data_IF_055487078283
#
_entry.id   IF_055487078283
#
_cell.length_a   1.000
_cell.length_b   1.000
_cell.length_c   1.000
_cell.angle_alpha   90.00
_cell.angle_beta   90.00
_cell.angle_gamma   90.00
#
_symmetry.space_group_name_H-M   'P 1'
#
loop_
_entity.id
_entity.type
_entity.pdbx_description
1 polymer ?
#
# COMPACT_ATOMS: atom_id res chain seq x y z
N UNK A 1 -1.53 -52.25 38.75
CA UNK A 1 -1.16 -52.29 37.43
C UNK A 1 -1.20 -51.00 36.65
N UNK A 2 -0.69 -49.81 36.56
CA UNK A 2 -0.33 -48.43 35.84
C UNK A 2 -0.61 -48.85 34.81
N UNK A 3 -1.78 -48.33 33.83
CA UNK A 3 -1.94 -47.83 32.27
C UNK A 3 -1.37 -47.09 31.75
N UNK A 4 -0.14 -47.59 30.68
CA UNK A 4 0.88 -46.95 30.48
C UNK A 4 0.36 -46.25 29.16
N UNK A 5 0.64 -44.53 29.53
CA UNK A 5 0.43 -43.43 28.54
C UNK A 5 1.21 -43.53 27.47
N UNK A 6 0.08 -44.37 26.32
CA UNK A 6 0.36 -44.42 25.01
C UNK A 6 0.82 -42.54 24.38
N UNK A 7 1.38 -42.76 23.61
CA UNK A 7 1.73 -41.79 22.76
C UNK A 7 0.69 -40.68 22.43
N UNK A 8 0.89 -39.61 22.61
CA UNK A 8 -0.52 -38.64 22.10
C UNK A 8 -0.95 -38.19 20.76
N UNK A 9 -1.83 -39.17 19.95
CA UNK A 9 -2.07 -38.99 19.02
C UNK A 9 -2.45 -38.06 18.45
N UNK A 10 -1.83 -37.04 17.51
CA UNK A 10 -2.03 -35.76 17.13
C UNK A 10 -3.60 -36.06 16.31
N UNK A 11 -4.38 -35.10 16.64
CA UNK A 11 -5.98 -35.06 16.08
C UNK A 11 -6.07 -33.76 15.53
N UNK A 12 -6.29 -33.75 14.15
CA UNK A 12 -6.03 -32.35 13.21
C UNK A 12 -7.37 -32.07 13.25
N UNK A 13 -8.79 -32.65 13.86
CA UNK A 13 -9.92 -32.52 14.15
C UNK A 13 -9.91 -31.56 15.39
N UNK A 14 -9.22 -31.96 16.66
CA UNK A 14 -9.50 -31.72 17.69
C UNK A 14 -8.02 -30.88 18.33
N UNK A 15 -6.78 -30.67 17.58
CA UNK A 15 -6.18 -29.83 18.02
C UNK A 15 -6.22 -28.14 17.45
N UNK A 16 -6.56 -27.70 18.13
CA UNK A 16 -6.83 -25.64 18.30
C UNK A 16 -5.89 -25.12 17.26
N UNK A 17 -5.90 -25.00 16.27
CA UNK A 17 -4.82 -24.05 15.53
C UNK A 17 -3.98 -23.08 16.16
N UNK A 18 -2.72 -23.52 16.20
CA UNK A 18 -1.66 -22.62 17.20
C UNK A 18 -2.29 -21.27 17.12
N UNK A 19 -2.32 -20.63 18.02
CA UNK A 19 -2.81 -19.22 18.13
C UNK A 19 -1.80 -18.36 17.93
N UNK A 20 -1.83 -17.50 17.00
CA UNK A 20 -0.94 -16.86 15.87
C UNK A 20 -0.15 -15.79 16.72
N UNK A 21 0.96 -16.49 17.32
CA UNK A 21 1.64 -15.59 18.14
C UNK A 21 1.67 -14.32 17.48
N UNK A 22 1.78 -13.47 18.45
CA UNK A 22 2.66 -11.67 17.27
C UNK A 22 3.71 -12.27 16.86
N UNK A 23 3.93 -11.95 15.46
CA UNK A 23 5.22 -12.39 14.95
C UNK A 23 5.94 -10.78 15.05
N UNK A 24 6.85 -10.78 16.08
CA UNK A 24 7.69 -9.58 16.23
C UNK A 24 8.50 -9.32 15.23
N UNK A 25 7.87 -8.32 14.47
CA UNK A 25 8.77 -7.66 13.17
C UNK A 25 9.64 -6.89 13.83
N UNK A 26 11.27 -7.50 13.43
CA UNK A 26 12.43 -6.52 13.67
C UNK A 26 12.43 -5.53 12.95
N UNK A 27 13.04 -4.49 13.50
CA UNK A 27 13.14 -2.59 13.10
C UNK A 27 13.45 -2.58 11.59
N UNK A 28 14.34 -3.79 11.18
CA UNK A 28 14.24 -4.10 9.48
C UNK A 28 13.39 -4.61 8.75
N UNK A 29 12.13 -5.21 9.21
CA UNK A 29 11.50 -6.07 8.38
C UNK A 29 11.51 -5.62 6.85
N UNK A 30 11.37 -4.12 6.38
CA UNK A 30 10.89 -3.40 5.46
C UNK A 30 11.80 -3.78 4.13
N UNK A 31 13.30 -4.67 4.74
CA UNK A 31 14.31 -4.65 3.41
C UNK A 31 13.86 -5.95 3.00
N UNK A 32 12.76 -6.93 3.75
CA UNK A 32 12.77 -8.41 3.32
C UNK A 32 10.87 -8.25 2.47
N UNK A 33 10.51 -7.12 2.52
CA UNK A 33 9.15 -7.08 1.58
C UNK A 33 9.56 -6.93 0.45
N UNK A 34 8.74 -7.43 -0.48
CA UNK A 34 8.76 -6.88 -2.11
C UNK A 34 7.51 -6.08 -1.95
N UNK A 35 7.42 -5.11 -1.69
CA UNK A 35 5.97 -4.10 -2.31
C UNK A 35 6.28 -3.18 -2.97
N UNK A 36 4.93 -3.00 -4.06
CA UNK A 36 5.16 -1.75 -4.98
C UNK A 36 3.94 -0.72 -4.91
N UNK A 37 4.23 0.76 -4.56
CA UNK A 37 3.19 1.48 -4.75
C UNK A 37 1.86 1.20 -5.71
N UNK A 38 1.04 1.63 -5.54
CA UNK A 38 0.12 1.55 -6.43
C UNK A 38 -0.82 2.84 -6.60
N UNK A 39 -0.62 3.97 -7.27
CA UNK A 39 -1.26 5.03 -7.13
C UNK A 39 -2.57 4.85 -8.20
N UNK A 40 -2.77 4.10 -8.75
CA UNK A 40 -3.94 3.85 -9.87
C UNK A 40 -5.09 4.65 -9.60
N UNK A 41 -5.64 4.32 -8.22
CA UNK A 41 -6.96 4.01 -7.68
C UNK A 41 -7.06 6.10 -7.05
N UNK A 42 -6.20 6.14 -6.69
CA UNK A 42 -5.95 7.62 -6.41
C UNK A 42 -6.09 8.46 -7.91
N UNK A 43 -5.01 8.31 -8.58
CA UNK A 43 -5.01 9.25 -9.71
C UNK A 43 -6.35 9.25 -10.57
N UNK A 44 -6.46 7.86 -10.62
CA UNK A 44 -8.25 7.78 -11.16
C UNK A 44 -9.21 8.47 -10.10
N UNK A 45 -9.60 8.79 -8.81
CA UNK A 45 -10.19 9.77 -8.16
C UNK A 45 -9.69 11.14 -8.10
N UNK A 46 -8.59 11.27 -8.47
CA UNK A 46 -8.34 13.22 -8.91
C UNK A 46 -8.68 13.46 -10.19
N UNK A 47 -9.75 12.38 -11.08
CA UNK A 47 -10.04 12.90 -12.37
C UNK A 47 -11.43 13.59 -12.12
N UNK A 48 -12.51 12.95 -11.15
CA UNK A 48 -13.36 13.49 -11.34
C UNK A 48 -13.64 14.82 -10.25
N UNK A 49 -12.59 14.79 -9.73
CA UNK A 49 -12.03 15.62 -8.33
C UNK A 49 -11.75 17.07 -8.84
N UNK A 50 -10.46 16.84 -9.67
CA UNK A 50 -10.31 18.31 -11.08
C UNK A 50 -11.45 18.64 -11.25
N UNK A 51 -12.72 17.77 -11.85
CA UNK A 51 -13.57 17.97 -13.01
C UNK A 51 -14.59 19.61 -11.84
N UNK A 52 -15.01 18.33 -10.98
CA UNK A 52 -15.89 19.23 -9.46
C UNK A 52 -15.10 20.33 -8.84
N UNK A 53 -13.87 20.27 -9.28
CA UNK A 53 -13.19 21.81 -8.55
C UNK A 53 -13.21 22.83 -9.53
N UNK A 54 -12.90 22.27 -10.59
CA UNK A 54 -13.17 23.50 -12.03
C UNK A 54 -14.68 24.10 -12.03
N UNK A 55 -15.36 23.25 -11.47
CA UNK A 55 -17.07 23.77 -11.54
C UNK A 55 -17.14 23.95 -10.60
N UNK A 56 -16.73 24.29 -9.25
CA UNK A 56 -17.11 25.13 -8.22
C UNK A 56 -16.64 26.02 -7.76
N UNK A 57 -15.16 26.47 -8.62
CA UNK A 57 -14.38 27.43 -8.81
C UNK A 57 -15.03 28.60 -9.40
N UNK A 58 -15.70 27.37 -11.25
CA UNK A 58 -16.47 28.75 -12.07
C UNK A 58 -17.82 29.19 -11.13
N UNK A 59 -18.72 28.12 -10.31
CA UNK A 59 -19.95 29.09 -9.79
C UNK A 59 -19.38 29.50 -8.57
N UNK A 60 -18.46 30.02 -8.32
CA UNK A 60 -17.85 30.49 -6.97
C UNK A 60 -18.41 30.20 -5.78
N UNK A 61 -18.46 28.70 -5.45
CA UNK A 61 -19.02 27.98 -4.26
C UNK A 61 -18.26 27.46 -3.48
N UNK A 62 -18.48 28.78 -2.72
CA UNK A 62 -16.90 28.29 -1.67
C UNK A 62 -17.03 27.05 -0.48
N UNK A 63 -18.41 26.92 -0.26
CA UNK A 63 -18.62 25.42 0.83
C UNK A 63 -17.70 24.12 -0.21
N UNK A 64 -18.54 24.00 -1.84
CA UNK A 64 -18.20 23.34 -2.13
C UNK A 64 -16.30 23.34 -2.61
N UNK A 65 -15.76 23.96 -2.51
CA UNK A 65 -15.12 23.92 -2.62
C UNK A 65 -13.98 23.11 -1.46
N UNK A 66 -14.08 23.72 -0.24
CA UNK A 66 -14.23 23.21 1.33
C UNK A 66 -14.40 21.64 1.30
N UNK A 67 -15.39 21.61 1.02
CA UNK A 67 -15.79 19.61 0.73
C UNK A 67 -14.46 19.49 -0.11
N UNK A 68 -14.48 19.55 -1.59
CA UNK A 68 -13.51 19.13 -2.34
C UNK A 68 -11.94 19.00 -1.65
N UNK A 69 -11.25 20.25 -1.26
CA UNK A 69 -10.17 20.31 -0.55
C UNK A 69 -10.02 19.11 0.93
N UNK A 70 -11.18 18.79 1.56
CA UNK A 70 -10.96 18.05 2.88
C UNK A 70 -11.17 16.58 1.70
N UNK A 71 -11.81 16.32 0.76
CA UNK A 71 -11.93 14.65 0.12
C UNK A 71 -10.82 14.38 -0.49
N UNK A 72 -9.53 15.61 -0.39
CA UNK A 72 -7.77 14.98 -0.94
C UNK A 72 -7.59 14.38 0.51
N UNK A 73 -8.35 14.52 1.41
CA UNK A 73 -7.72 13.11 2.42
C UNK A 73 -8.37 11.89 2.25
N UNK A 74 -9.02 11.30 1.43
CA UNK A 74 -9.87 10.86 1.15
C UNK A 74 -9.19 9.62 0.03
N UNK A 75 -8.60 10.74 -0.93
CA UNK A 75 -8.28 10.33 -2.10
C UNK A 75 -6.42 9.80 -1.97
N UNK A 76 -5.94 10.51 -0.72
CA UNK A 76 -4.42 10.22 -0.35
C UNK A 76 -4.78 8.60 0.25
N UNK A 77 -5.92 8.64 1.36
CA UNK A 77 -6.50 7.01 1.44
C UNK A 77 -6.68 5.55 0.56
N UNK A 78 -6.82 6.59 -0.40
CA UNK A 78 -6.80 5.49 -1.87
C UNK A 78 -5.04 4.78 -2.32
N UNK A 79 -4.33 5.56 -1.75
CA UNK A 79 -2.99 5.12 -2.33
C UNK A 79 -2.89 3.22 -1.40
N UNK A 80 -2.43 2.75 -2.53
CA UNK A 80 -2.33 1.29 -2.24
C UNK A 80 -1.15 0.53 -2.34
N UNK A 81 -0.82 -0.62 -1.57
CA UNK A 81 0.43 -1.04 -2.28
C UNK A 81 0.22 -2.15 -2.40
N UNK A 82 0.85 -3.25 -3.64
CA UNK A 82 0.80 -4.20 -3.95
C UNK A 82 2.02 -5.57 -3.41
N UNK A 83 2.04 -6.07 -2.93
CA UNK A 83 2.49 -7.27 -2.16
C UNK A 83 3.20 -8.27 -3.52
N UNK A 84 4.61 -7.73 -4.12
CA UNK A 84 5.34 -9.02 -5.20
C UNK A 84 4.90 -10.65 -4.93
N UNK A 85 5.59 -10.82 -3.72
CA UNK A 85 5.53 -12.07 -3.27
C UNK A 85 4.24 -13.06 -2.84
N UNK A 86 2.92 -12.16 -2.35
CA UNK A 86 1.77 -13.32 -2.00
C UNK A 86 0.95 -11.93 -2.71
N UNK A 87 0.51 -11.57 -4.03
CA UNK A 87 -0.29 -10.89 -4.35
C UNK A 87 -1.01 -10.01 -3.74
N UNK A 88 -0.90 -9.57 -2.56
CA UNK A 88 -2.22 -9.19 -1.47
C UNK A 88 -1.64 -6.98 -1.91
N UNK A 89 -3.09 -6.52 -1.82
CA UNK A 89 -3.17 -5.79 -2.00
C UNK A 89 -3.73 -4.68 -0.66
N UNK A 90 -3.44 -3.78 0.19
CA UNK A 90 -4.23 -2.57 0.91
C UNK A 90 -3.40 -1.48 1.36
N UNK A 91 -4.05 -0.53 1.76
CA UNK A 91 -3.59 0.94 1.90
C UNK A 91 -2.07 0.91 2.28
N UNK A 92 -1.30 2.04 1.26
CA UNK A 92 -0.41 2.31 1.30
C UNK A 92 0.00 2.50 3.12
N UNK A 93 -0.54 3.67 3.58
CA UNK A 93 -0.65 3.75 5.17
C UNK A 93 -0.28 2.88 5.91
N UNK A 94 -0.40 1.52 5.54
CA UNK A 94 -0.23 0.18 6.48
C UNK A 94 0.73 -0.53 5.86
N UNK A 95 1.52 -0.44 5.27
CA UNK A 95 2.28 -1.21 4.41
C UNK A 95 3.32 -1.77 5.30
N UNK A 96 3.88 -1.10 6.07
CA UNK A 96 4.88 -1.62 7.19
C UNK A 96 4.37 -2.97 8.30
N UNK A 97 2.77 -2.65 7.86
CA UNK A 97 1.97 -4.02 8.87
C UNK A 97 1.76 -5.01 8.14
N UNK A 98 2.31 -5.48 6.99
CA UNK A 98 2.37 -6.23 6.15
C UNK A 98 2.92 -7.26 6.45
N UNK A 99 2.98 -8.52 6.58
CA UNK A 99 3.71 -9.70 6.75
C UNK A 99 3.16 -10.87 5.91
N UNK A 100 3.94 -11.51 5.09
CA UNK A 100 4.02 -12.45 4.14
C UNK A 100 4.69 -13.62 4.68
N UNK A 101 4.27 -14.87 4.51
CA UNK A 101 5.07 -16.12 4.62
C UNK A 101 6.29 -15.90 3.81
N UNK A 102 6.11 -15.25 2.56
CA UNK A 102 7.84 -15.24 2.14
C UNK A 102 9.03 -14.52 2.37
N UNK A 103 8.05 -13.22 2.87
CA UNK A 103 8.86 -12.14 3.46
C UNK A 103 9.34 -12.81 5.11
N UNK A 104 8.47 -13.51 5.98
CA UNK A 104 9.02 -14.40 6.65
C UNK A 104 10.35 -14.75 7.33
N UNK A 105 10.21 -15.83 6.00
CA UNK A 105 10.37 -16.85 6.15
C UNK A 105 12.54 -16.56 4.82
N UNK A 106 12.48 -15.46 4.44
CA UNK A 106 13.38 -14.74 4.30
C UNK A 106 14.26 -13.83 5.34
N UNK A 107 13.47 -13.46 6.32
CA UNK A 107 13.68 -12.70 7.74
C UNK A 107 14.25 -13.98 8.33
N UNK A 108 14.08 -14.81 8.80
CA UNK A 108 14.36 -16.13 9.53
C UNK A 108 15.40 -16.50 8.90
N UNK A 109 15.69 -17.10 7.23
CA UNK A 109 16.86 -17.29 6.69
C UNK A 109 18.24 -16.33 7.01
N UNK A 110 17.91 -14.89 7.58
CA UNK A 110 18.15 -14.27 7.44
C UNK A 110 19.16 -13.89 5.69
N UNK A 111 18.43 -13.91 4.52
CA UNK A 111 18.70 -14.02 3.05
C UNK A 111 17.99 -12.76 2.83
N UNK A 112 19.01 -11.61 3.17
CA UNK A 112 18.75 -10.37 2.81
C UNK A 112 18.74 -10.18 1.50
N UNK A 113 18.06 -9.11 0.92
CA UNK A 113 17.85 -9.02 -0.90
C UNK A 113 19.33 -8.65 -1.49
N UNK A 114 19.92 -8.90 -2.18
CA UNK A 114 21.24 -8.35 -3.08
C UNK A 114 20.96 -6.78 -3.45
N UNK A 115 19.95 -6.78 -4.16
CA UNK A 115 19.17 -5.54 -4.75
C UNK A 115 18.00 -5.20 -3.52
N UNK A 116 18.22 -4.06 -2.89
CA UNK A 116 17.02 -3.38 -2.47
C UNK A 116 16.66 -2.35 -3.49
N UNK A 117 15.27 -2.84 -3.82
CA UNK A 117 14.43 -1.07 -4.29
C UNK A 117 13.89 -0.67 -3.74
N UNK A 118 13.19 0.66 -4.47
CA UNK A 118 13.26 1.44 -3.44
C UNK A 118 12.16 1.10 -2.71
N UNK A 119 11.56 1.91 -1.28
CA UNK A 119 10.75 2.42 -0.58
C UNK A 119 9.84 2.13 -1.34
N UNK A 120 8.67 1.59 -0.73
CA UNK A 120 7.39 2.32 -1.18
C UNK A 120 6.85 3.54 -1.27
N UNK A 121 7.40 4.45 0.09
CA UNK A 121 7.67 5.58 -0.20
C UNK A 121 8.07 6.17 -1.34
N UNK A 122 8.66 6.08 -1.58
CA UNK A 122 9.92 6.55 -2.59
C UNK A 122 9.29 6.37 -3.84
N UNK A 123 8.64 5.35 -3.90
CA UNK A 123 8.14 5.35 -4.57
C UNK A 123 6.76 5.80 -5.22
N UNK A 124 6.17 6.42 -4.07
CA UNK A 124 4.76 7.17 -4.50
C UNK A 124 5.44 9.02 -4.32
N UNK A 125 6.52 9.23 -4.20
CA UNK A 125 7.30 10.45 -4.46
C UNK A 125 7.62 10.62 -5.48
N UNK A 126 8.43 9.42 -6.39
CA UNK A 126 8.78 9.23 -7.57
C UNK A 126 7.18 9.16 -8.86
N UNK A 127 6.29 8.71 -8.65
CA UNK A 127 5.36 8.85 -9.12
C UNK A 127 4.41 10.16 -8.90
N UNK A 128 4.57 11.06 -7.48
CA UNK A 128 4.13 12.68 -7.77
C UNK A 128 5.08 13.19 -8.99
N UNK A 129 6.00 13.25 -8.89
CA UNK A 129 6.82 13.77 -10.08
C UNK A 129 6.14 13.64 -11.27
N UNK A 130 6.35 12.45 -11.79
CA UNK A 130 5.66 12.06 -13.20
C UNK A 130 4.90 12.57 -13.35
N UNK A 131 3.87 12.48 -12.29
CA UNK A 131 2.36 13.17 -12.15
C UNK A 131 2.74 14.58 -12.75
N UNK A 132 3.10 15.33 -12.13
CA UNK A 132 3.81 16.70 -12.26
C UNK A 132 4.21 17.08 -13.53
N UNK A 133 5.35 16.61 -13.73
CA UNK A 133 5.83 15.89 -15.06
C UNK A 133 4.87 16.27 -16.18
N UNK A 134 4.21 14.99 -16.26
CA UNK A 134 2.54 14.64 -17.79
C UNK A 134 1.94 15.96 -17.35
N UNK A 135 1.45 16.31 -16.18
CA UNK A 135 0.51 17.80 -15.85
C UNK A 135 1.63 19.04 -16.81
N UNK A 136 2.49 19.24 -16.10
CA UNK A 136 3.42 20.72 -16.48
C UNK A 136 3.40 20.00 -18.26
N UNK A 137 4.32 19.28 -18.76
CA UNK A 137 3.86 19.17 -20.09
C UNK A 137 2.89 19.37 -21.11
N UNK A 138 1.80 18.61 -20.38
CA UNK A 138 0.17 18.71 -20.89
C UNK A 138 0.08 20.32 -20.91
N UNK A 139 0.00 21.13 -20.09
CA UNK A 139 -0.17 22.53 -19.76
C UNK A 139 0.45 23.54 -21.07
N UNK A 140 1.89 23.50 -21.03
CA UNK A 140 2.32 23.58 -22.36
C UNK A 140 2.27 23.29 -23.59
N UNK A 141 1.70 22.17 -23.44
CA UNK A 141 1.36 21.62 -25.54
C UNK A 141 0.31 22.10 -25.50
N UNK A 142 -1.11 22.20 -24.62
CA UNK A 142 -2.05 22.86 -25.01
C UNK A 142 -2.13 24.39 -24.90
N UNK A 143 -1.25 24.92 -24.31
CA UNK A 143 -1.05 26.67 -24.68
C UNK A 143 -0.57 26.89 -26.22
N UNK A 144 0.33 26.22 -26.57
CA UNK A 144 1.55 26.04 -27.64
C UNK A 144 0.46 25.34 -29.27
N UNK A 145 -0.99 24.77 -28.77
CA UNK A 145 -2.12 24.70 -29.90
C UNK A 145 -3.11 26.07 -30.29
N UNK A 146 -2.84 27.18 -29.13
CA UNK A 146 -3.69 28.29 -30.10
C UNK A 146 -2.67 29.17 -30.11
#
# INVERSE_FOLDING_TARGET
MEPARGPHQHDPDLDRPPARAPIVLEPYFEEYQRLVSNPFLALAALIPWFAATRLAFLAKHVPSILILLASLVAIAGLLQFHCLDCGATGCLFRWKHHACQRSLARQWARQRRRLRGPNPATQTVLWGFIVMVVALLSAIASRNRF
#
